data_IF_696031165111
#
_entry.id   IF_696031165111
#
_cell.length_a   1.000
_cell.length_b   1.000
_cell.length_c   1.000
_cell.angle_alpha   90.00
_cell.angle_beta   90.00
_cell.angle_gamma   90.00
#
_symmetry.space_group_name_H-M   'P 1'
#
loop_
_entity.id
_entity.type
_entity.pdbx_description
1 polymer ?
#
# COMPACT_ATOMS: atom_id res chain seq x y z
N UNK A 1 -32.54 -24.86 -31.76
CA UNK A 1 -32.24 -24.26 -31.21
C UNK A 1 -31.01 -23.18 -31.60
N UNK A 2 -30.69 -21.83 -31.23
CA UNK A 2 -30.11 -20.62 -31.73
C UNK A 2 -29.07 -20.86 -30.48
N UNK A 3 -27.84 -21.07 -30.94
CA UNK A 3 -26.25 -20.74 -30.61
C UNK A 3 -26.64 -19.26 -30.27
N UNK A 4 -26.77 -18.87 -29.12
CA UNK A 4 -26.23 -17.71 -28.47
C UNK A 4 -24.93 -17.18 -28.37
N UNK A 5 -23.93 -16.91 -29.47
CA UNK A 5 -22.49 -17.30 -29.73
C UNK A 5 -22.09 -15.23 -29.58
N UNK A 6 -22.09 -14.98 -28.51
CA UNK A 6 -21.92 -13.66 -28.61
C UNK A 6 -20.37 -13.19 -27.39
N UNK A 7 -19.21 -12.60 -27.55
CA UNK A 7 -18.62 -12.53 -26.65
C UNK A 7 -19.63 -11.57 -25.19
N UNK A 8 -19.87 -12.51 -24.25
CA UNK A 8 -20.16 -11.38 -22.74
C UNK A 8 -19.41 -10.30 -22.61
N UNK A 9 -19.91 -9.46 -23.25
CA UNK A 9 -19.17 -8.55 -22.39
C UNK A 9 -19.67 -8.05 -21.34
N UNK A 10 -18.94 -8.20 -20.41
CA UNK A 10 -19.48 -7.73 -18.64
C UNK A 10 -19.57 -6.11 -18.63
N UNK A 11 -20.58 -6.07 -18.69
CA UNK A 11 -20.40 -4.82 -18.28
C UNK A 11 -19.90 -4.39 -17.00
N UNK A 12 -18.98 -4.01 -16.77
CA UNK A 12 -18.52 -3.72 -15.41
C UNK A 12 -18.91 -2.36 -15.24
N UNK A 13 -20.00 -2.12 -14.33
CA UNK A 13 -20.40 -1.39 -13.60
C UNK A 13 -19.26 -0.51 -13.20
N UNK A 14 -19.13 0.83 -13.54
CA UNK A 14 -17.70 1.21 -13.48
C UNK A 14 -18.21 1.92 -11.64
N UNK A 15 -17.36 1.45 -10.69
CA UNK A 15 -17.98 1.84 -9.05
C UNK A 15 -17.54 3.71 -9.14
N UNK A 16 -18.29 4.23 -9.00
CA UNK A 16 -18.01 5.65 -8.80
C UNK A 16 -17.19 5.84 -7.63
N UNK A 17 -16.45 7.01 -8.03
CA UNK A 17 -15.41 7.70 -6.70
C UNK A 17 -15.69 8.13 -5.47
N UNK A 18 -15.21 7.82 -4.65
CA UNK A 18 -15.91 8.92 -3.37
C UNK A 18 -14.65 9.96 -3.01
N UNK A 19 -15.31 11.29 -3.61
CA UNK A 19 -13.72 12.40 -4.09
C UNK A 19 -14.22 12.38 -2.50
N UNK A 20 -14.60 12.55 -1.74
CA UNK A 20 -15.05 13.36 0.03
C UNK A 20 -15.39 11.71 0.65
N UNK A 21 -14.74 11.95 2.18
CA UNK A 21 -15.32 11.25 3.11
C UNK A 21 -15.70 11.83 4.41
N UNK A 22 -16.69 11.48 4.85
CA UNK A 22 -17.15 12.40 6.11
C UNK A 22 -16.18 11.57 7.40
N UNK A 23 -15.09 11.65 7.94
CA UNK A 23 -14.59 11.07 9.08
C UNK A 23 -14.90 12.03 10.58
N UNK A 24 -15.41 10.87 11.12
CA UNK A 24 -16.00 11.33 12.32
C UNK A 24 -14.61 12.30 13.10
N UNK A 25 -15.81 13.10 13.77
CA UNK A 25 -14.92 15.03 14.87
C UNK A 25 -14.11 15.45 13.54
N UNK A 26 -14.12 15.48 12.38
CA UNK A 26 -12.85 15.97 11.60
C UNK A 26 -13.87 16.45 10.58
N UNK A 27 -14.83 15.62 10.02
CA UNK A 27 -16.26 16.84 8.97
C UNK A 27 -15.58 15.68 7.93
N UNK A 28 -16.07 16.57 6.50
CA UNK A 28 -15.63 15.87 5.05
C UNK A 28 -14.24 16.12 4.16
N UNK A 29 -13.47 15.37 4.27
CA UNK A 29 -12.08 14.97 4.09
C UNK A 29 -11.80 14.80 2.72
N UNK A 30 -11.08 15.67 1.63
CA UNK A 30 -10.83 15.04 0.62
C UNK A 30 -10.13 13.56 0.28
N UNK A 31 -10.37 12.69 -0.51
CA UNK A 31 -9.78 11.08 -0.38
C UNK A 31 -8.76 11.10 -0.87
N UNK A 32 -8.99 11.10 -1.90
CA UNK A 32 -7.23 10.88 -2.55
C UNK A 32 -6.07 11.98 -2.04
N UNK A 33 -6.64 12.91 -1.93
CA UNK A 33 -5.53 14.15 -1.65
C UNK A 33 -4.79 14.11 -0.04
N UNK A 34 -5.63 14.05 1.04
CA UNK A 34 -6.00 14.61 2.33
C UNK A 34 -6.13 12.95 3.05
N UNK A 35 -6.87 12.44 2.62
CA UNK A 35 -7.31 11.31 3.77
C UNK A 35 -6.33 10.07 3.61
N UNK A 36 -6.39 9.38 2.32
CA UNK A 36 -5.51 8.31 1.97
C UNK A 36 -4.09 8.64 2.08
N UNK A 37 -3.31 9.67 2.14
CA UNK A 37 -2.38 10.22 2.48
C UNK A 37 -1.32 10.00 3.90
N UNK A 38 -2.37 10.26 4.60
CA UNK A 38 -2.80 10.62 6.00
C UNK A 38 -2.66 9.37 6.65
N UNK A 39 -3.55 8.50 6.06
CA UNK A 39 -3.98 7.47 6.69
C UNK A 39 -2.50 5.96 6.56
N UNK A 40 -1.99 6.14 4.85
CA UNK A 40 -0.41 5.34 4.54
C UNK A 40 0.15 5.95 5.01
N UNK A 41 0.68 7.34 5.95
CA UNK A 41 1.44 7.54 6.61
C UNK A 41 1.45 7.20 7.97
N UNK A 42 0.08 7.52 8.69
CA UNK A 42 0.07 6.98 10.18
C UNK A 42 0.04 5.42 10.20
N UNK A 43 -0.47 4.19 9.37
CA UNK A 43 -0.57 3.28 9.46
C UNK A 43 0.92 2.42 9.28
N UNK A 44 1.36 2.84 8.18
CA UNK A 44 2.28 1.73 7.44
C UNK A 44 3.59 2.95 7.20
N UNK A 45 3.77 4.30 7.46
CA UNK A 45 4.67 5.16 7.43
C UNK A 45 6.17 5.11 6.89
N UNK A 46 6.57 4.23 7.60
CA UNK A 46 7.84 3.69 7.43
C UNK A 46 8.29 2.23 6.24
N UNK A 47 7.72 1.79 5.77
CA UNK A 47 7.32 0.95 4.64
C UNK A 47 8.08 1.16 3.50
N UNK A 48 8.68 0.19 2.32
CA UNK A 48 9.04 0.60 1.38
C UNK A 48 7.67 0.26 0.29
N UNK A 49 8.08 1.10 -0.91
CA UNK A 49 7.06 1.95 -1.70
C UNK A 49 5.96 0.97 -2.30
N UNK A 50 6.21 -0.47 -2.48
CA UNK A 50 5.23 -1.64 -3.06
C UNK A 50 4.33 -1.91 -1.87
N UNK A 51 4.92 -1.64 -0.68
CA UNK A 51 3.73 -2.19 0.78
C UNK A 51 3.09 -0.92 1.14
N UNK A 52 3.88 0.30 0.67
CA UNK A 52 2.70 2.17 0.67
C UNK A 52 1.97 1.80 0.09
N UNK A 53 1.82 1.60 -1.31
CA UNK A 53 1.14 1.33 -2.34
C UNK A 53 -0.01 0.13 -2.47
N UNK A 54 -0.01 -0.78 -0.98
CA UNK A 54 -0.74 -1.89 -0.83
C UNK A 54 -1.38 -1.44 0.03
N UNK A 55 -1.00 -0.61 1.13
CA UNK A 55 -1.37 0.06 2.10
C UNK A 55 -2.75 1.17 1.57
N UNK A 56 -2.18 2.17 0.65
CA UNK A 56 -3.20 3.02 -0.01
C UNK A 56 -4.60 2.36 -0.56
N UNK A 57 -4.23 0.84 -1.16
CA UNK A 57 -5.35 0.38 -1.69
C UNK A 57 -5.86 -0.70 -0.41
N UNK A 58 -5.37 -1.23 0.16
CA UNK A 58 -5.90 -1.74 1.45
C UNK A 58 -7.51 -0.59 1.97
N UNK A 59 -6.32 0.16 2.53
CA UNK A 59 -7.36 1.58 3.18
C UNK A 59 -8.69 2.03 2.57
N UNK A 60 -8.25 2.75 1.22
CA UNK A 60 -9.31 2.75 0.01
C UNK A 60 -10.25 1.74 -0.19
N UNK A 61 -10.07 0.49 0.01
CA UNK A 61 -11.09 -0.40 -0.14
C UNK A 61 -12.13 -0.26 0.80
N UNK A 62 -11.08 -0.65 2.30
CA UNK A 62 -11.98 -0.39 3.80
C UNK A 62 -12.74 0.51 3.32
N UNK A 63 -12.40 1.79 3.18
CA UNK A 63 -13.19 3.23 3.06
C UNK A 63 -14.38 3.00 2.37
N UNK A 64 -14.32 2.63 1.55
CA UNK A 64 -15.51 2.53 0.36
C UNK A 64 -15.73 1.10 1.23
N UNK A 65 -15.77 0.12 1.52
CA UNK A 65 -16.78 -0.80 2.26
C UNK A 65 -17.48 -0.11 3.35
N UNK A 66 -17.12 0.78 4.15
CA UNK A 66 -17.00 1.97 5.29
C UNK A 66 -18.28 2.74 4.71
N UNK A 67 -18.03 3.81 3.88
CA UNK A 67 -19.14 4.57 3.45
C UNK A 67 -20.25 4.24 2.62
N UNK A 68 -20.07 2.91 1.82
CA UNK A 68 -21.55 1.93 1.54
C UNK A 68 -22.46 1.77 2.34
N UNK A 69 -21.88 1.31 3.83
CA UNK A 69 -22.82 1.02 4.80
C UNK A 69 -22.98 1.94 5.85
N UNK A 70 -22.05 2.83 5.95
CA UNK A 70 -22.74 3.76 7.31
C UNK A 70 -22.05 5.32 7.01
N UNK A 71 -21.83 5.42 5.60
CA UNK A 71 -21.85 6.66 5.11
C UNK A 71 -20.64 7.65 5.70
N UNK A 72 -20.08 7.06 6.88
CA UNK A 72 -18.51 7.97 7.60
C UNK A 72 -18.16 7.21 7.95
N UNK A 73 -16.66 7.00 8.65
CA UNK A 73 -15.33 6.22 9.26
C UNK A 73 -15.24 7.25 9.88
N UNK A 74 -14.62 5.89 11.64
CA UNK A 74 -14.09 6.95 12.06
C UNK A 74 -12.47 7.03 12.14
N UNK A 75 -12.12 8.02 12.72
CA UNK A 75 -10.37 8.34 12.87
C UNK A 75 -10.52 7.47 14.09
N UNK A 76 -9.13 6.30 14.22
CA UNK A 76 -8.94 5.70 14.97
C UNK A 76 -8.49 3.93 15.29
N UNK A 77 -8.17 3.22 16.04
CA UNK A 77 -8.09 1.68 15.75
C UNK A 77 -9.52 0.88 15.38
N UNK A 78 -10.45 1.47 15.80
CA UNK A 78 -12.28 1.36 15.30
C UNK A 78 -12.04 1.15 13.90
N UNK A 79 -11.66 1.86 13.27
CA UNK A 79 -11.68 1.78 11.52
C UNK A 79 -9.91 1.79 11.42
N UNK A 80 -9.54 3.32 10.68
CA UNK A 80 -8.46 3.70 10.05
C UNK A 80 -7.73 5.03 10.98
N UNK A 81 -6.42 4.82 11.44
CA UNK A 81 -6.02 6.05 12.02
C UNK A 81 -5.18 6.63 10.78
N UNK A 82 -6.31 8.34 11.17
CA UNK A 82 -6.20 8.98 9.76
C UNK A 82 -5.14 10.35 10.93
N UNK A 83 -5.27 10.75 12.43
CA UNK A 83 -4.64 11.39 12.86
C UNK A 83 -3.77 10.71 13.75
N UNK A 84 -2.45 10.89 13.94
CA UNK A 84 -1.25 10.50 14.26
C UNK A 84 -0.02 11.21 14.82
N UNK A 85 -0.26 12.62 14.34
CA UNK A 85 0.57 14.00 14.83
C UNK A 85 1.42 13.59 13.99
N UNK A 86 1.55 12.90 12.62
CA UNK A 86 2.59 13.26 11.53
C UNK A 86 2.19 13.36 10.20
N UNK A 87 2.31 14.46 9.65
CA UNK A 87 1.47 14.38 8.30
C UNK A 87 2.57 13.74 7.56
N UNK A 88 1.81 13.46 6.08
CA UNK A 88 2.45 12.64 4.99
C UNK A 88 3.54 13.20 3.97
N UNK A 89 4.12 12.33 4.21
CA UNK A 89 5.83 13.05 3.17
C UNK A 89 5.20 12.58 1.68
N UNK A 90 6.29 12.95 0.59
CA UNK A 90 6.66 12.71 -0.82
C UNK A 90 6.16 11.29 -1.48
N UNK A 91 6.23 9.90 -0.27
CA UNK A 91 6.49 8.36 -0.73
C UNK A 91 4.94 8.25 -0.46
N UNK A 92 4.24 8.80 0.73
CA UNK A 92 3.21 8.57 1.10
C UNK A 92 1.86 9.19 -0.08
N UNK A 93 2.17 10.18 -0.65
CA UNK A 93 1.33 10.82 -1.41
C UNK A 93 1.51 10.42 -2.63
N UNK A 94 2.67 9.60 -3.36
CA UNK A 94 3.29 8.92 -4.27
C UNK A 94 2.58 7.73 -4.39
N UNK A 95 2.62 6.81 -3.59
CA UNK A 95 1.85 5.52 -3.05
C UNK A 95 0.57 5.75 -4.01
N UNK A 96 -0.21 7.11 -3.35
CA UNK A 96 -1.58 6.72 -3.28
C UNK A 96 -1.89 7.33 -4.64
N UNK A 97 -1.13 8.26 -5.17
CA UNK A 97 -1.29 8.89 -6.62
C UNK A 97 -1.14 7.62 -7.35
N UNK A 98 -0.08 7.12 -7.64
CA UNK A 98 -0.09 6.27 -8.45
C UNK A 98 -1.27 4.85 -8.38
N UNK A 99 -1.94 4.71 -7.12
CA UNK A 99 -2.61 3.57 -6.81
C UNK A 99 -4.67 3.80 -7.04
N UNK A 100 -4.39 5.79 -7.61
CA UNK A 100 -5.48 6.42 -7.42
C UNK A 100 -6.80 5.74 -7.99
N UNK A 101 -7.92 5.37 -7.02
CA UNK A 101 -9.16 4.88 -7.65
C UNK A 101 -8.64 3.65 -7.63
N UNK A 102 -7.63 2.55 -7.10
CA UNK A 102 -7.86 1.04 -7.15
C UNK A 102 -8.56 0.88 -5.79
N UNK A 103 -9.51 -0.06 -6.10
CA UNK A 103 -10.28 -0.53 -5.01
C UNK A 103 -10.05 -2.16 -5.55
N UNK A 104 -10.18 -2.62 -3.72
CA UNK A 104 -10.43 -4.53 -4.02
C UNK A 104 -11.94 -4.41 -3.84
N UNK A 105 -11.92 -6.00 -4.60
CA UNK A 105 -13.82 -6.26 -5.12
C UNK A 105 -13.26 -7.75 -4.84
N UNK A 106 -14.74 -7.99 -4.28
CA UNK A 106 -15.06 -9.54 -4.39
C UNK A 106 -16.76 -9.51 -4.95
N UNK A 107 -17.16 -10.34 -5.61
CA UNK A 107 -18.17 -10.63 -5.99
C UNK A 107 -19.29 -9.11 -6.30
N UNK A 108 -18.36 -8.12 -7.15
CA UNK A 108 -18.33 -6.56 -7.87
C UNK A 108 -19.11 -5.89 -6.33
N UNK A 109 -18.60 -6.26 -5.00
CA UNK A 109 -18.70 -5.35 -3.85
C UNK A 109 -17.23 -5.08 -3.71
N UNK A 110 -16.95 -3.90 -3.18
CA UNK A 110 -15.51 -3.51 -2.13
C UNK A 110 -15.80 -4.59 -0.64
N UNK A 111 -14.54 -5.24 -0.52
CA UNK A 111 -14.07 -6.29 0.29
C UNK A 111 -13.71 -5.11 1.36
N UNK A 112 -14.06 -5.65 2.81
CA UNK A 112 -13.41 -5.01 4.28
C UNK A 112 -11.50 -5.58 4.24
N UNK A 113 -11.30 -4.63 3.48
CA UNK A 113 -9.91 -4.87 3.54
C UNK A 113 -9.13 -4.95 4.90
N UNK A 114 -9.46 -5.55 5.62
CA UNK A 114 -8.75 -5.56 6.75
C UNK A 114 -7.22 -5.77 6.97
N UNK A 115 -6.27 -4.57 7.89
CA UNK A 115 -5.06 -5.16 8.22
C UNK A 115 -4.79 -4.20 9.67
N UNK A 116 -3.35 -5.22 10.00
CA UNK A 116 -2.92 -4.79 11.82
C UNK A 116 -1.55 -4.59 11.29
N UNK A 117 -0.74 -4.40 12.41
CA UNK A 117 0.79 -4.17 12.80
C UNK A 117 1.55 -5.79 11.66
N UNK A 118 0.74 -6.96 12.54
CA UNK A 118 1.14 -8.00 12.40
C UNK A 118 2.66 -8.42 13.07
N UNK A 119 2.79 -9.55 13.19
CA UNK A 119 4.28 -9.47 13.74
C UNK A 119 5.41 -9.48 12.71
N UNK A 120 6.67 -8.91 13.32
CA UNK A 120 8.14 -8.89 12.04
C UNK A 120 8.84 -10.09 11.64
N UNK A 121 8.30 -10.41 10.71
CA UNK A 121 8.82 -11.48 10.17
C UNK A 121 10.07 -11.88 10.09
N UNK A 122 10.76 -13.07 10.60
CA UNK A 122 12.27 -13.37 9.90
C UNK A 122 12.55 -14.01 8.96
N UNK A 123 11.77 -15.11 8.66
CA UNK A 123 11.53 -15.95 7.84
C UNK A 123 11.29 -15.07 5.88
N UNK A 124 12.31 -16.38 4.83
CA UNK A 124 12.24 -16.01 3.65
C UNK A 124 10.83 -15.30 3.08
N UNK A 125 9.82 -16.27 3.41
CA UNK A 125 8.43 -16.31 2.75
C UNK A 125 7.67 -14.93 3.67
N UNK A 126 8.42 -14.31 4.30
CA UNK A 126 7.43 -13.38 4.85
C UNK A 126 6.35 -13.03 5.85
N UNK A 127 6.30 -14.55 6.16
CA UNK A 127 5.25 -15.57 7.29
C UNK A 127 5.83 -15.46 8.86
N UNK A 128 5.76 -15.12 9.65
CA UNK A 128 6.34 -15.00 11.00
C UNK A 128 6.50 -16.42 11.57
N UNK A 129 7.68 -16.76 12.12
CA UNK A 129 8.20 -18.03 13.02
C UNK A 129 7.85 -17.57 14.15
N UNK A 130 7.83 -18.62 15.06
CA UNK A 130 7.38 -19.24 16.27
C UNK A 130 8.28 -17.88 16.89
N UNK A 131 8.03 -17.06 17.89
CA UNK A 131 9.13 -16.28 18.77
C UNK A 131 9.55 -14.79 17.91
N UNK A 132 8.85 -14.38 16.59
CA UNK A 132 8.97 -13.02 16.03
C UNK A 132 8.53 -12.16 16.74
N UNK A 133 8.52 -10.81 16.71
CA UNK A 133 8.07 -9.96 17.67
C UNK A 133 7.03 -9.27 17.43
N UNK A 134 5.74 -9.55 18.11
CA UNK A 134 4.92 -8.87 17.61
C UNK A 134 4.16 -7.92 18.92
N UNK A 135 4.70 -6.66 18.43
CA UNK A 135 4.99 -5.76 19.93
C UNK A 135 3.33 -5.15 20.03
N UNK A 136 2.48 -5.59 18.82
CA UNK A 136 1.06 -5.64 18.89
C UNK A 136 0.18 -5.99 19.45
N UNK A 137 0.51 -7.47 19.48
CA UNK A 137 -0.43 -8.54 19.76
C UNK A 137 -1.55 -8.66 18.66
N UNK A 138 -1.06 -8.43 17.13
CA UNK A 138 -2.06 -8.04 15.94
C UNK A 138 -1.79 -9.69 15.13
N UNK A 139 -0.83 -10.14 15.36
CA UNK A 139 -0.40 -11.24 13.83
C UNK A 139 -1.75 -12.61 14.06
N UNK A 140 -2.66 -12.65 15.96
CA UNK A 140 -3.77 -13.62 15.19
C UNK A 140 -4.75 -13.22 14.21
N UNK A 141 -5.01 -11.92 14.08
CA UNK A 141 -5.67 -11.67 13.53
C UNK A 141 -5.16 -11.78 11.32
N UNK A 142 -4.41 -11.72 11.51
CA UNK A 142 -3.10 -11.35 10.08
C UNK A 142 -3.66 -13.07 9.40
N UNK A 143 -4.07 -13.04 8.30
CA UNK A 143 -4.48 -14.41 7.10
C UNK A 143 -3.69 -14.58 5.90
N UNK A 144 -3.08 -15.65 5.64
CA UNK A 144 -2.63 -15.92 4.60
C UNK A 144 -2.89 -16.37 3.63
N UNK A 145 -3.41 -15.58 2.28
CA UNK A 145 -4.25 -16.44 1.23
C UNK A 145 -3.83 -16.35 0.09
N UNK A 146 -2.64 -16.67 -0.05
CA UNK A 146 -1.33 -16.91 -1.36
C UNK A 146 -2.24 -18.14 -2.02
N UNK A 147 -2.39 -18.06 -3.46
CA UNK A 147 -2.77 -19.37 -3.69
C UNK A 147 -4.12 -19.48 -3.61
N UNK A 148 -5.07 -19.14 -2.69
CA UNK A 148 -6.47 -19.26 -2.45
C UNK A 148 -7.54 -18.75 -2.99
N UNK A 149 -8.50 -18.84 -3.05
CA UNK A 149 -9.76 -18.55 -4.10
C UNK A 149 -11.26 -19.14 -3.77
N UNK A 150 -12.34 -18.87 -3.68
CA UNK A 150 -13.33 -19.23 -3.33
C UNK A 150 -13.62 -19.43 -1.98
N UNK A 151 -14.60 -20.60 -1.55
CA UNK A 151 -13.91 -20.71 -0.28
C UNK A 151 -13.25 -21.60 0.81
N UNK A 152 -11.98 -21.46 -0.15
CA UNK A 152 -10.97 -21.58 0.37
C UNK A 152 -9.88 -20.57 1.32
N UNK A 153 -10.71 -19.77 0.46
CA UNK A 153 -9.91 -18.24 1.40
C UNK A 153 -9.79 -18.41 3.03
N UNK A 154 -9.26 -17.86 4.13
CA UNK A 154 -9.33 -17.91 5.04
C UNK A 154 -9.66 -16.61 5.65
N UNK A 155 -10.90 -16.21 6.42
CA UNK A 155 -11.54 -14.91 7.21
C UNK A 155 -10.34 -14.40 8.14
N UNK A 156 -10.46 -13.12 8.55
CA UNK A 156 -10.24 -12.75 9.76
C UNK A 156 -11.17 -13.03 10.94
N UNK A 157 -10.14 -13.11 11.91
CA UNK A 157 -11.78 -13.07 13.46
C UNK A 157 -11.61 -11.78 13.74
N UNK A 158 -10.79 -10.73 12.94
CA UNK A 158 -10.94 -9.37 13.34
C UNK A 158 -12.38 -8.86 12.58
N UNK A 159 -12.86 -9.25 12.01
CA UNK A 159 -14.32 -9.25 11.42
C UNK A 159 -15.11 -10.52 11.76
N UNK A 160 -16.04 -10.07 11.07
CA UNK A 160 -17.27 -10.76 11.37
C UNK A 160 -17.10 -12.03 10.19
N UNK A 161 -16.59 -13.58 10.94
CA UNK A 161 -15.73 -15.00 10.30
C UNK A 161 -17.72 -15.42 10.25
N UNK A 162 -17.97 -15.45 8.81
CA UNK A 162 -19.00 -16.45 8.61
C UNK A 162 -19.24 -16.63 6.96
N UNK A 163 -19.45 -17.74 6.32
CA UNK A 163 -19.11 -17.80 4.56
C UNK A 163 -19.97 -17.29 3.90
N UNK A 164 -20.81 -16.38 4.54
CA UNK A 164 -21.76 -15.64 3.68
C UNK A 164 -21.30 -14.52 4.02
N UNK A 165 -20.35 -14.13 4.75
CA UNK A 165 -19.87 -12.40 4.86
C UNK A 165 -18.41 -12.21 3.92
N UNK A 166 -18.99 -12.56 2.12
CA UNK A 166 -18.33 -12.06 0.97
C UNK A 166 -17.02 -11.06 1.40
N UNK A 167 -17.59 -10.20 2.27
CA UNK A 167 -16.64 -8.96 2.03
C UNK A 167 -15.52 -9.71 2.92
N UNK A 168 -15.77 -10.33 3.85
CA UNK A 168 -14.38 -10.59 4.33
C UNK A 168 -13.23 -11.59 4.13
N UNK A 169 -12.53 -11.04 3.78
CA UNK A 169 -11.31 -12.25 2.33
C UNK A 169 -10.06 -11.91 3.31
N UNK A 170 -9.83 -11.73 4.77
CA UNK A 170 -8.85 -11.91 5.18
C UNK A 170 -8.11 -10.84 5.90
N UNK A 171 -7.21 -10.50 6.63
CA UNK A 171 -6.14 -9.37 7.22
C UNK A 171 -4.99 -9.56 6.63
N UNK A 172 -4.61 -8.00 6.32
CA UNK A 172 -3.26 -7.94 5.93
C UNK A 172 -2.45 -7.85 6.87
N UNK A 173 -1.20 -7.91 7.14
CA UNK A 173 0.13 -7.42 7.56
C UNK A 173 1.05 -6.35 7.17
N UNK A 174 0.80 -5.10 7.75
CA UNK A 174 2.00 -3.84 7.34
C UNK A 174 3.25 -4.48 7.73
N UNK A 175 3.49 -5.32 8.61
CA UNK A 175 4.93 -5.92 8.48
C UNK A 175 5.13 -6.88 7.81
N UNK A 176 4.47 -7.63 7.20
CA UNK A 176 4.66 -8.40 6.41
C UNK A 176 4.72 -8.51 4.69
N UNK A 177 3.64 -7.01 4.78
CA UNK A 177 3.71 -6.40 3.56
C UNK A 177 5.19 -5.55 3.28
N UNK A 178 5.81 -5.01 4.11
CA UNK A 178 7.05 -5.18 3.91
C UNK A 178 7.99 -5.54 3.63
N UNK A 179 8.14 -6.75 4.40
CA UNK A 179 8.98 -7.72 3.73
C UNK A 179 8.61 -8.30 2.75
N UNK A 180 7.74 -8.11 2.11
CA UNK A 180 7.25 -9.07 1.11
C UNK A 180 7.78 -7.76 0.24
N UNK A 181 7.56 -6.55 -0.12
CA UNK A 181 8.35 -5.47 -0.76
C UNK A 181 9.94 -5.65 -0.94
N UNK A 182 9.96 -5.98 0.31
CA UNK A 182 11.44 -5.54 0.24
C UNK A 182 12.31 -6.73 -0.77
N UNK A 183 11.42 -8.08 -0.45
CA UNK A 183 12.04 -8.80 -1.46
C UNK A 183 11.41 -9.03 -2.81
N UNK A 184 10.82 -7.88 -3.39
CA UNK A 184 10.82 -7.38 -4.73
C UNK A 184 9.02 -7.53 -5.17
N UNK A 185 8.09 -7.94 -4.22
CA UNK A 185 6.83 -8.29 -4.72
C UNK A 185 6.21 -6.83 -5.17
N UNK A 186 5.16 -6.92 -6.12
CA UNK A 186 4.66 -6.02 -6.07
C UNK A 186 2.97 -5.78 -5.55
N UNK A 187 2.64 -4.37 -5.64
CA UNK A 187 1.43 -4.01 -4.70
C UNK A 187 0.46 -5.36 -4.85
N UNK A 188 -0.13 -5.63 -5.96
CA UNK A 188 -0.67 -6.40 -6.37
C UNK A 188 -0.28 -8.01 -6.13
N UNK A 189 0.56 -8.58 -5.77
CA UNK A 189 0.95 -9.58 -5.59
C UNK A 189 0.73 -9.11 -3.75
N UNK A 190 1.14 -8.49 -3.10
CA UNK A 190 1.06 -8.51 -1.60
C UNK A 190 -0.35 -8.50 -1.47
N UNK A 191 -1.04 -7.57 -2.36
CA UNK A 191 -2.73 -7.85 -2.13
C UNK A 191 -3.30 -9.15 -1.62
N UNK A 192 -2.89 -9.60 -3.23
CA UNK A 192 -3.55 -11.01 -3.25
C UNK A 192 -3.08 -12.31 -2.23
N UNK A 193 -1.63 -12.20 -1.84
CA UNK A 193 -0.62 -12.97 -0.90
C UNK A 193 -2.02 -13.17 0.89
N UNK A 194 -2.66 -11.57 0.88
CA UNK A 194 -3.40 -11.47 2.28
C UNK A 194 -4.56 -11.98 1.42
N UNK A 195 -5.18 -11.68 0.90
CA UNK A 195 -6.70 -11.35 0.11
C UNK A 195 -7.55 -12.41 -0.71
N UNK A 196 -6.45 -13.01 -1.23
CA UNK A 196 -6.81 -14.22 -1.92
C UNK A 196 -6.39 -14.11 -3.62
N UNK A 197 -6.23 -14.67 -4.63
CA UNK A 197 -5.96 -14.92 -6.05
C UNK A 197 -7.20 -14.29 -6.61
N UNK A 198 -8.03 -14.40 -5.97
CA UNK A 198 -8.95 -14.20 -6.97
C UNK A 198 -10.28 -12.82 -6.13
N UNK A 199 -9.55 -11.83 -5.82
CA UNK A 199 -10.18 -10.29 -5.34
C UNK A 199 -10.16 -10.00 -7.28
N UNK A 200 -11.08 -9.15 -7.11
CA UNK A 200 -11.01 -8.27 -8.32
C UNK A 200 -10.22 -7.01 -8.10
N UNK A 201 -9.51 -6.56 -8.51
CA UNK A 201 -8.72 -4.97 -8.66
C UNK A 201 -9.54 -4.16 -9.81
N UNK A 202 -10.33 -3.29 -9.23
CA UNK A 202 -11.07 -2.22 -10.02
C UNK A 202 -10.69 -0.70 -10.12
N UNK A 203 -10.27 -0.46 -11.08
CA UNK A 203 -10.33 0.96 -11.09
C UNK A 203 -11.51 1.68 -11.00
N UNK A 204 -11.93 2.61 -10.21
CA UNK A 204 -12.78 3.41 -10.16
C UNK A 204 -12.49 4.53 -10.88
N UNK A 205 -13.97 5.31 -11.59
CA UNK A 205 -13.61 6.68 -11.79
C UNK A 205 -14.56 7.50 -11.41
N UNK A 206 -14.64 9.16 -11.67
CA UNK A 206 -15.11 10.09 -11.22
C UNK A 206 -14.30 11.19 -11.12
N UNK A 207 -14.75 12.45 -10.38
CA UNK A 207 -14.18 13.85 -10.42
C UNK A 207 -12.80 14.25 -9.87
N UNK A 208 -13.04 13.40 -8.76
CA UNK A 208 -11.32 13.45 -8.39
C UNK A 208 -10.44 11.65 -8.66
N UNK A 209 -10.83 11.44 -9.53
CA UNK A 209 -10.24 9.69 -10.14
C UNK A 209 -9.89 10.32 -11.59
N UNK A 210 -8.37 10.15 -12.32
CA UNK A 210 -8.33 10.46 -13.64
C UNK A 210 -8.95 8.81 -14.11
N UNK A 211 -10.05 8.66 -15.32
CA UNK A 211 -10.07 8.04 -15.84
C UNK A 211 -8.91 7.04 -16.51
N UNK A 212 -8.71 5.54 -16.47
CA UNK A 212 -7.32 4.88 -17.12
C UNK A 212 -7.18 5.50 -18.31
N UNK A 213 -6.50 6.05 -18.49
CA UNK A 213 -5.81 5.88 -20.04
C UNK A 213 -5.93 4.76 -20.60
N UNK A 214 -6.66 5.04 -22.22
CA UNK A 214 -7.46 4.07 -23.40
C UNK A 214 -5.70 3.12 -23.33
N UNK A 215 -5.88 1.68 -24.07
CA UNK A 215 -4.55 1.30 -23.98
C UNK A 215 -4.60 1.59 -25.42
N UNK A 216 -2.70 1.78 -25.59
CA UNK A 216 -2.44 2.24 -26.96
C UNK A 216 -3.10 1.78 -27.93
N UNK A 217 -3.09 2.33 -29.38
CA UNK A 217 -3.92 1.42 -30.49
C UNK A 217 -3.10 0.42 -30.69
N UNK A 218 -3.62 -0.37 -31.02
CA UNK A 218 -2.96 -1.70 -31.47
C UNK A 218 -1.39 -1.38 -32.62
N UNK A 219 -1.66 -0.64 -33.21
CA UNK A 219 -0.21 0.02 -34.19
C UNK A 219 0.50 0.88 -33.83
N UNK A 220 0.17 1.11 -32.36
CA UNK A 220 1.43 2.11 -32.23
C UNK A 220 2.71 1.27 -32.25
N UNK A 221 3.34 0.73 -33.46
CA UNK A 221 4.48 0.02 -33.93
C UNK A 221 5.19 1.16 -32.64
N UNK A 222 6.03 0.53 -31.50
CA UNK A 222 7.18 1.11 -31.23
C UNK A 222 8.11 1.67 -32.13
N UNK A 223 8.38 2.43 -32.66
CA UNK A 223 9.31 3.53 -33.13
C UNK A 223 10.59 2.13 -32.65
N UNK A 224 11.11 2.15 -33.97
CA UNK A 224 12.79 1.24 -33.87
C UNK A 224 13.22 2.26 -33.04
N UNK A 225 13.61 1.67 -31.68
CA UNK A 225 14.30 2.57 -30.96
C UNK A 225 16.04 2.47 -31.74
N UNK A 226 16.50 3.65 -31.90
CA UNK A 226 17.54 3.95 -32.66
C UNK A 226 18.67 3.35 -32.14
N UNK A 227 19.16 2.16 -33.19
CA UNK A 227 19.79 1.01 -32.05
C UNK A 227 21.29 2.04 -31.68
N UNK A 228 21.25 1.67 -30.36
CA UNK A 228 22.36 2.74 -29.69
C UNK A 228 23.76 2.16 -29.93
N UNK A 229 24.32 3.25 -30.86
CA UNK A 229 26.01 2.81 -31.44
C UNK A 229 27.06 2.08 -30.72
N UNK A 230 26.66 0.60 -30.89
CA UNK A 230 27.87 0.07 -30.48
C UNK A 230 29.16 0.39 -30.38
N UNK A 231 29.68 0.99 -29.01
CA UNK A 231 30.61 1.11 -29.38
C UNK A 231 31.58 0.24 -29.21
N UNK A 232 32.60 0.09 -30.11
CA UNK A 232 33.25 -0.98 -30.19
C UNK A 232 34.77 -0.70 -29.54
N UNK A 233 35.50 -1.30 -28.81
CA UNK A 233 36.11 -1.44 -27.84
C UNK A 233 37.47 -2.60 -28.50
N UNK A 234 38.98 -1.66 -28.76
CA UNK A 234 39.89 -2.73 -28.51
C UNK A 234 40.44 -3.60 -27.72
N UNK A 235 41.45 -5.01 -28.47
CA UNK A 235 42.02 -5.60 -27.79
C UNK A 235 42.48 -4.56 -26.34
N UNK A 236 42.49 -3.78 -26.15
CA UNK A 236 43.81 -2.87 -25.07
C UNK A 236 42.06 -2.12 -24.02
N UNK A 237 40.89 -2.49 -24.31
CA UNK A 237 40.05 -1.97 -24.27
C UNK A 237 39.54 -0.23 -23.98
N UNK A 238 40.24 0.52 -25.40
CA UNK A 238 40.02 1.35 -25.99
C UNK A 238 39.24 2.05 -26.85
N UNK A 239 38.08 2.79 -26.59
CA UNK A 239 37.07 2.98 -27.96
C UNK A 239 38.08 3.06 -28.86
N UNK A 240 37.97 2.74 -29.76
CA UNK A 240 37.92 2.52 -31.26
C UNK A 240 37.60 3.76 -32.13
N UNK A 241 39.02 4.83 -32.66
CA UNK A 241 38.52 6.06 -33.06
C UNK A 241 38.07 6.26 -34.49
N UNK A 242 37.69 5.08 -35.07
CA UNK A 242 37.22 5.28 -36.36
C UNK A 242 35.69 5.09 -36.34
N UNK A 243 34.94 5.24 -35.14
CA UNK A 243 33.30 5.78 -35.19
C UNK A 243 33.12 7.21 -35.01
N UNK A 244 33.10 7.84 -36.32
CA UNK A 244 32.98 9.49 -36.44
C UNK A 244 31.97 10.13 -35.15
N UNK A 245 31.46 9.54 -34.43
CA UNK A 245 30.56 10.43 -33.10
C UNK A 245 31.70 11.40 -32.47
N UNK A 246 31.27 12.89 -32.98
CA UNK A 246 31.77 13.66 -32.36
C UNK A 246 31.12 13.94 -30.91
N UNK A 247 31.92 13.53 -29.63
CA UNK A 247 31.09 13.64 -28.55
C UNK A 247 31.42 15.16 -27.77
N UNK A 248 30.05 15.93 -27.93
CA UNK A 248 30.48 17.20 -27.40
C UNK A 248 30.13 17.38 -25.76
N UNK A 249 31.30 17.82 -25.50
CA UNK A 249 31.47 18.53 -23.94
C UNK A 249 30.32 18.79 -22.97
N UNK A 250 30.73 18.29 -21.93
CA UNK A 250 29.08 17.89 -21.21
C UNK A 250 29.35 19.32 -20.74
N UNK A 251 27.88 20.18 -20.44
CA UNK A 251 28.16 21.37 -19.68
C UNK A 251 28.41 21.59 -18.58
N UNK A 252 29.54 22.19 -18.19
CA UNK A 252 30.29 23.07 -17.09
C UNK A 252 28.99 23.29 -16.30
N UNK A 253 28.93 23.20 -14.93
CA UNK A 253 28.21 23.66 -13.83
C UNK A 253 29.12 24.84 -13.21
N UNK A 254 28.40 25.96 -13.32
CA UNK A 254 29.33 26.99 -12.60
C UNK A 254 28.39 27.49 -11.05
N UNK A 255 29.30 28.10 -10.61
CA UNK A 255 28.09 28.52 -8.59
C UNK A 255 27.77 29.90 -9.20
N UNK A 256 27.12 30.02 -7.94
CA UNK A 256 26.61 31.93 -8.35
C UNK A 256 27.53 32.95 -8.99
N UNK A 257 29.14 32.11 -8.62
CA UNK A 257 30.04 33.44 -8.73
C UNK A 257 30.85 33.31 -9.54
N UNK A 258 30.79 32.24 -10.69
CA UNK A 258 31.49 32.00 -11.86
C UNK A 258 32.48 31.26 -11.64
N UNK A 259 32.99 30.28 -10.57
CA UNK A 259 33.83 29.50 -10.56
C UNK A 259 33.50 27.70 -10.93
N UNK A 260 33.97 27.08 -11.16
CA UNK A 260 34.19 25.46 -11.29
C UNK A 260 33.88 25.12 -10.48
N UNK A 261 32.84 24.12 -10.16
CA UNK A 261 32.41 23.40 -9.13
C UNK A 261 33.41 22.54 -8.62
N UNK A 262 33.19 22.30 -7.61
CA UNK A 262 34.37 20.84 -7.21
C UNK A 262 33.60 19.64 -7.30
N UNK A 263 34.54 18.53 -8.75
CA UNK A 263 33.91 17.94 -8.56
C UNK A 263 33.78 16.52 -7.44
N UNK A 264 32.15 16.48 -6.83
CA UNK A 264 32.36 15.54 -6.04
C UNK A 264 32.87 13.92 -6.35
N UNK A 265 33.75 13.65 -5.27
CA UNK A 265 34.20 12.34 -5.22
C UNK A 265 33.18 11.21 -4.13
N UNK A 266 32.42 10.43 -5.17
CA UNK A 266 31.72 9.38 -4.15
C UNK A 266 32.51 8.23 -3.68
N UNK A 267 32.78 9.10 -1.85
CA UNK A 267 32.97 8.00 -0.99
C UNK A 267 31.71 7.32 -0.65
N UNK A 268 31.73 5.83 -0.59
CA UNK A 268 30.75 5.26 -0.39
C UNK A 268 30.21 5.40 1.32
N UNK A 269 29.17 5.58 1.64
CA UNK A 269 29.11 5.41 3.23
C UNK A 269 28.62 4.97 3.45
N UNK A 270 28.80 3.75 4.32
CA UNK A 270 28.07 2.88 5.11
C UNK A 270 27.77 3.50 6.40
N UNK A 271 26.46 3.14 5.98
CA UNK A 271 26.13 3.99 7.13
C UNK A 271 25.33 2.70 8.38
N UNK A 272 25.90 2.08 9.13
CA UNK A 272 25.18 1.25 9.90
C UNK A 272 24.97 2.42 11.31
N UNK A 273 23.50 2.68 11.32
CA UNK A 273 23.07 4.08 11.87
C UNK A 273 21.89 2.79 13.27
N UNK A 274 23.38 2.39 14.49
CA UNK A 274 22.58 2.15 15.26
C UNK A 274 21.76 3.26 16.41
N UNK A 275 20.67 3.12 16.54
CA UNK A 275 19.68 4.13 17.30
C UNK A 275 20.10 3.93 18.84
N UNK A 276 20.74 4.52 19.07
CA UNK A 276 20.98 4.31 20.64
C UNK A 276 20.13 5.20 21.41
N UNK A 277 19.14 4.67 22.10
CA UNK A 277 18.04 5.47 22.83
C UNK A 277 19.06 6.14 24.12
N UNK A 278 18.99 7.27 24.13
CA UNK A 278 19.51 8.25 25.99
C UNK A 278 18.64 8.08 27.02
N UNK A 279 18.72 6.96 27.80
CA UNK A 279 17.84 7.25 28.65
C UNK A 279 18.52 8.39 29.95
N UNK A 280 17.55 9.34 29.66
CA UNK A 280 17.88 10.86 30.37
C UNK A 280 17.10 10.10 31.56
N UNK A 281 17.50 10.21 32.71
CA UNK A 281 17.29 10.12 34.43
C UNK A 281 16.60 11.17 34.75
N UNK A 282 15.36 11.41 35.46
CA UNK A 282 14.80 12.69 35.40
C UNK A 282 13.63 11.70 36.85
N UNK A 283 13.66 12.57 37.64
CA UNK A 283 13.24 11.81 39.42
C UNK A 283 11.73 11.34 39.27
N UNK A 284 11.54 10.58 40.54
CA UNK A 284 10.46 10.02 40.74
C UNK A 284 9.34 11.09 40.90
N UNK A 285 8.30 10.79 40.81
CA UNK A 285 6.82 10.93 41.55
C UNK A 285 5.50 10.77 40.31
N UNK A 286 4.76 9.27 40.61
CA UNK A 286 3.24 9.44 40.23
C UNK A 286 3.45 9.58 38.88
N UNK A 287 2.91 8.44 38.33
CA UNK A 287 1.52 7.72 38.02
C UNK A 287 1.58 6.41 37.17
N UNK A 288 0.89 5.92 38.47
CA UNK A 288 0.02 4.54 38.80
C UNK A 288 -1.52 5.14 38.33
N UNK A 289 -1.86 4.38 36.94
CA UNK A 289 -3.14 4.70 37.40
C UNK A 289 -3.47 4.48 35.61
N UNK A 290 -3.82 3.50 34.90
CA UNK A 290 -3.88 3.43 33.61
C UNK A 290 -3.93 1.97 32.64
N UNK A 291 -3.85 0.82 33.74
CA UNK A 291 -4.55 -0.43 33.31
C UNK A 291 -5.95 -1.02 34.09
N UNK A 292 -6.22 -1.14 32.68
CA UNK A 292 -7.64 -1.56 33.34
C UNK A 292 -9.13 -0.67 32.63
N UNK A 293 -9.31 -0.84 31.42
CA UNK A 293 -10.63 -0.74 31.31
C UNK A 293 -10.90 -1.16 29.53
N UNK A 294 -10.27 -2.32 29.13
CA UNK A 294 -10.59 -2.65 27.86
C UNK A 294 -10.97 -3.94 27.51
N UNK A 295 -11.94 -4.58 28.71
CA UNK A 295 -12.89 -6.06 28.68
C UNK A 295 -13.92 -5.69 29.17
N UNK A 296 -15.13 -5.18 29.29
CA UNK A 296 -15.93 -5.49 29.64
C UNK A 296 -17.31 -4.53 28.72
N UNK A 297 -17.41 -4.90 27.60
CA UNK A 297 -19.00 -4.36 26.10
C UNK A 297 -19.02 -5.52 25.20
N UNK A 298 -19.13 -6.72 25.37
CA UNK A 298 -19.48 -7.98 24.79
C UNK A 298 -20.25 -8.67 25.49
N UNK A 299 -21.18 -8.45 26.67
CA UNK A 299 -21.85 -9.39 27.92
C UNK A 299 -22.92 -8.86 27.75
N UNK A 300 -23.76 -7.85 27.11
CA UNK A 300 -25.49 -7.71 27.79
C UNK A 300 -26.51 -7.58 26.54
N UNK A 301 -26.33 -8.57 25.56
CA UNK A 301 -27.63 -8.76 24.79
C UNK A 301 -28.13 -9.88 24.65
N UNK A 302 -28.25 -10.51 25.31
CA UNK A 302 -29.28 -11.81 25.50
C UNK A 302 -30.08 -12.02 26.38
N UNK A 303 -30.56 -11.33 26.85
CA UNK A 303 -32.02 -11.80 27.76
C UNK A 303 -33.40 -10.52 27.69
N UNK A 304 -33.91 -10.84 27.14
CA UNK A 304 -35.27 -10.34 26.80
C UNK A 304 -35.93 -10.98 25.81
N UNK A 305 -36.57 -12.38 25.75
CA UNK A 305 -37.97 -12.53 25.14
C UNK A 305 -38.25 -14.10 25.43
N UNK A 306 -38.84 -14.23 26.97
CA UNK A 306 -39.70 -14.98 27.02
C UNK A 306 -40.93 -14.29 27.34
#
# INVERSE_FOLDING_TARGET
MPVLDGPWVRRESALEAYCEAEVEGTGLVDVEQVYLPSVVSCENGGADFAALQAQAIAARSYLYYKLDRAGRIADGQQDQVFTCGRGPNDAHREAVRSTAGIVLTYADAPIAAFYVAGAIPSTEDCRPAPGDDDPTSTERWVTYNEGRAGGDITQTELGWVNPSNTANRGCKSQNGADCLAERGYTWDQIVRFYYGEDIGILQTSGACVAAPAPPPPPDAAVAPVDAVPMVVFDAAGRPSQDSGVSIAPAPETFDAGGRPAPRATTQGVSAAGRCSAALGQGDGRLVALFSGLCALVVLRRARRLT
#
